data_IF_169895028561
#
_entry.id   IF_169895028561
#
_cell.length_a   1.000
_cell.length_b   1.000
_cell.length_c   1.000
_cell.angle_alpha   90.00
_cell.angle_beta   90.00
_cell.angle_gamma   90.00
#
_symmetry.space_group_name_H-M   'P 1'
#
loop_
_entity.id
_entity.type
_entity.pdbx_description
1 polymer ?
#
# COMPACT_ATOMS: atom_id res chain seq x y z
N UNK A 1 -2.21 -2.30 -23.53
CA UNK A 1 -2.55 -1.40 -24.57
C UNK A 1 -3.72 -0.37 -23.59
N UNK A 2 -3.20 1.47 -24.27
CA UNK A 2 -4.01 2.12 -23.91
C UNK A 2 -5.51 1.91 -23.69
N UNK A 3 -6.63 1.94 -23.09
CA UNK A 3 -7.81 2.37 -23.84
C UNK A 3 -8.52 3.18 -24.90
N UNK A 4 -8.93 2.92 -25.71
CA UNK A 4 -9.57 3.95 -26.54
C UNK A 4 -10.16 5.45 -26.40
N UNK A 5 -9.36 5.91 -26.22
CA UNK A 5 -9.94 7.91 -26.12
C UNK A 5 -11.47 8.04 -25.58
N UNK A 6 -12.37 7.70 -26.69
CA UNK A 6 -14.01 7.48 -26.21
C UNK A 6 -14.20 6.19 -24.90
N UNK A 7 -13.55 5.61 -24.79
CA UNK A 7 -13.94 4.57 -23.62
C UNK A 7 -13.69 5.20 -22.17
N UNK A 8 -12.12 5.23 -22.13
CA UNK A 8 -12.07 6.15 -21.28
C UNK A 8 -12.26 7.37 -20.80
N UNK A 9 -12.99 7.75 -21.80
CA UNK A 9 -13.93 9.41 -21.20
C UNK A 9 -14.75 8.58 -20.50
N UNK A 10 -16.01 7.94 -21.14
CA UNK A 10 -17.18 6.82 -20.22
C UNK A 10 -16.94 5.98 -18.92
N UNK A 11 -15.60 5.81 -18.89
CA UNK A 11 -15.00 5.12 -17.72
C UNK A 11 -15.16 6.54 -16.73
N UNK A 12 -14.61 7.38 -16.67
CA UNK A 12 -14.21 8.44 -16.25
C UNK A 12 -15.61 8.91 -15.45
N UNK A 13 -16.70 9.14 -16.52
CA UNK A 13 -17.94 9.97 -16.16
C UNK A 13 -18.53 9.03 -15.26
N UNK A 14 -18.74 7.76 -15.25
CA UNK A 14 -19.63 6.49 -14.74
C UNK A 14 -18.91 6.58 -13.21
N UNK A 15 -17.19 6.49 -13.39
CA UNK A 15 -16.62 6.82 -11.62
C UNK A 15 -16.82 8.06 -10.73
N UNK A 16 -17.26 9.26 -11.91
CA UNK A 16 -17.60 10.67 -11.08
C UNK A 16 -18.90 10.18 -10.94
N UNK A 17 -20.00 9.39 -11.06
CA UNK A 17 -21.10 9.10 -10.67
C UNK A 17 -21.27 8.12 -9.65
N UNK A 18 -20.15 7.16 -9.26
CA UNK A 18 -20.15 6.60 -8.19
C UNK A 18 -19.89 7.50 -6.96
N UNK A 19 -18.95 8.51 -7.47
CA UNK A 19 -18.56 9.10 -5.99
C UNK A 19 -19.84 10.37 -5.68
N UNK A 20 -20.60 10.51 -6.50
CA UNK A 20 -21.32 12.05 -6.61
C UNK A 20 -20.43 12.76 -7.56
N UNK A 21 -21.31 13.25 -9.19
CA UNK A 21 -20.44 13.65 -10.18
C UNK A 21 -20.51 15.27 -9.82
N UNK A 22 -20.67 16.00 -8.86
CA UNK A 22 -20.14 17.32 -8.22
C UNK A 22 -19.21 17.53 -7.33
N UNK A 23 -18.60 15.73 -6.66
CA UNK A 23 -17.76 15.82 -5.98
C UNK A 23 -16.18 15.76 -6.46
N UNK A 24 -14.96 16.45 -6.21
CA UNK A 24 -13.66 16.31 -6.57
C UNK A 24 -13.15 14.92 -6.18
N UNK A 25 -12.64 13.82 -7.32
CA UNK A 25 -11.89 12.78 -6.50
C UNK A 25 -10.93 13.44 -5.90
N UNK A 26 -10.96 12.31 -4.36
CA UNK A 26 -9.73 12.31 -3.68
C UNK A 26 -8.58 11.75 -4.40
N UNK A 27 -7.21 12.47 -4.27
CA UNK A 27 -6.09 11.98 -4.99
C UNK A 27 -5.79 10.54 -4.29
N UNK A 28 -5.29 9.87 -5.12
CA UNK A 28 -4.59 8.39 -4.21
C UNK A 28 -3.07 8.82 -4.42
N UNK A 29 -2.52 8.76 -3.01
CA UNK A 29 -1.22 8.77 -2.64
C UNK A 29 -0.55 7.30 -2.49
N UNK A 30 0.69 7.78 -2.09
CA UNK A 30 1.27 6.55 -2.07
C UNK A 30 1.13 5.81 -1.05
N UNK A 31 0.26 5.60 0.10
CA UNK A 31 -0.33 4.66 0.78
C UNK A 31 -1.30 4.16 0.32
N UNK A 32 -2.30 4.61 -0.24
CA UNK A 32 -3.88 4.39 -0.95
C UNK A 32 -2.90 3.19 -1.85
N UNK A 33 -1.88 3.25 -2.79
CA UNK A 33 -1.38 2.94 -4.41
C UNK A 33 -1.07 1.54 -3.04
N UNK A 34 0.05 1.65 -2.21
CA UNK A 34 0.66 0.69 -1.71
C UNK A 34 -0.50 -0.22 -0.98
N UNK A 35 -1.39 0.06 -0.43
CA UNK A 35 -2.75 -0.71 0.19
C UNK A 35 -3.60 -1.10 -0.77
N UNK A 36 -4.05 -0.61 -1.92
CA UNK A 36 -4.14 -1.48 -3.25
C UNK A 36 -3.27 -2.91 -3.52
N UNK A 37 -2.12 -2.59 -3.81
CA UNK A 37 -1.22 -3.82 -4.15
C UNK A 37 -1.13 -5.00 -2.69
N UNK A 38 -1.35 -4.44 -1.44
CA UNK A 38 -1.68 -5.31 -0.49
C UNK A 38 -2.65 -6.26 0.09
N UNK A 39 -4.19 -5.75 -0.78
CA UNK A 39 -5.16 -6.24 -0.72
C UNK A 39 -5.55 -6.68 -2.12
N UNK A 40 -5.24 -7.34 -2.99
CA UNK A 40 -5.43 -7.32 -4.81
C UNK A 40 -6.82 -7.56 -5.03
N UNK A 41 -7.15 -8.51 -3.93
CA UNK A 41 -8.58 -9.02 -4.57
C UNK A 41 -9.69 -8.27 -3.94
N UNK A 42 -9.74 -7.39 -3.32
CA UNK A 42 -10.72 -6.36 -2.71
C UNK A 42 -11.48 -5.36 -4.06
N UNK A 43 -12.37 -6.09 -4.64
CA UNK A 43 -13.32 -5.12 -5.24
C UNK A 43 -13.92 -4.25 -4.95
N UNK A 44 -14.38 -4.41 -3.72
CA UNK A 44 -14.70 -2.65 -2.77
C UNK A 44 -13.64 -1.78 -2.68
N UNK A 45 -12.77 -2.05 -2.24
CA UNK A 45 -11.95 -1.07 -2.42
C UNK A 45 -11.21 -0.93 -3.60
N UNK A 46 -10.92 -1.32 -5.02
CA UNK A 46 -10.45 -0.97 -6.16
C UNK A 46 -11.89 0.26 -6.78
N UNK A 47 -12.79 -0.38 -6.61
CA UNK A 47 -13.75 1.00 -6.85
C UNK A 47 -13.82 1.69 -6.73
N UNK A 48 -13.90 1.78 -4.91
CA UNK A 48 -13.85 3.48 -4.43
C UNK A 48 -12.48 4.37 -4.25
N UNK A 49 -11.29 3.30 -4.98
CA UNK A 49 -9.90 3.86 -4.98
C UNK A 49 -10.38 4.46 -6.27
N UNK A 50 -10.43 3.85 -7.06
CA UNK A 50 -10.36 4.87 -8.66
C UNK A 50 -11.47 5.51 -8.66
N UNK A 51 -12.95 5.17 -8.28
CA UNK A 51 -13.83 6.52 -8.06
C UNK A 51 -12.85 7.75 -7.26
N UNK A 52 -12.40 7.35 -6.81
CA UNK A 52 -11.48 8.73 -5.86
C UNK A 52 -12.52 8.91 -4.57
N UNK A 53 -13.22 8.22 -4.33
CA UNK A 53 -14.10 8.44 -3.08
C UNK A 53 -13.76 8.57 -1.65
N UNK A 54 -13.70 8.64 -1.06
CA UNK A 54 -12.94 9.39 0.73
C UNK A 54 -13.68 8.54 1.56
N UNK A 55 -12.69 7.69 1.41
CA UNK A 55 -12.76 6.31 2.52
C UNK A 55 -12.89 6.56 3.94
N UNK A 56 -11.99 7.87 4.41
CA UNK A 56 -12.69 8.00 6.04
C UNK A 56 -13.97 8.62 6.42
N UNK A 57 -14.40 9.71 5.28
CA UNK A 57 -15.65 10.51 5.49
C UNK A 57 -16.68 8.95 5.00
N UNK A 58 -16.11 8.46 4.45
CA UNK A 58 -17.68 7.04 4.21
C UNK A 58 -17.79 6.60 5.07
N UNK A 59 -16.48 5.66 5.62
CA UNK A 59 -16.55 5.27 6.77
C UNK A 59 -17.26 6.12 8.28
N UNK A 60 -17.14 6.89 8.52
CA UNK A 60 -17.73 8.15 9.35
C UNK A 60 -19.47 7.95 8.85
N UNK A 61 -19.48 8.42 7.56
CA UNK A 61 -21.10 7.73 7.55
C UNK A 61 -21.91 6.75 7.67
N UNK A 62 -21.02 5.55 7.70
CA UNK A 62 -21.11 4.34 8.00
C UNK A 62 -20.86 3.89 9.28
N UNK A 63 -20.98 5.04 10.05
CA UNK A 63 -20.82 4.74 11.99
C UNK A 63 -20.16 3.88 11.91
N UNK A 64 -18.92 3.68 11.13
CA UNK A 64 -17.49 2.67 11.63
C UNK A 64 -16.35 3.63 11.33
N UNK A 65 -16.20 4.77 12.15
CA UNK A 65 -14.64 5.87 11.27
C UNK A 65 -13.82 4.80 12.27
N UNK A 66 -12.37 4.76 11.43
CA UNK A 66 -10.98 4.49 11.40
C UNK A 66 -10.86 5.78 12.25
N UNK A 67 -9.54 5.20 13.39
CA UNK A 67 -8.58 6.31 14.20
C UNK A 67 -7.56 6.37 13.32
N UNK A 68 -7.28 6.48 11.65
CA UNK A 68 -6.06 5.98 11.61
C UNK A 68 -5.56 7.32 11.36
N UNK A 69 -4.29 7.48 11.32
CA UNK A 69 -3.48 8.70 11.71
C UNK A 69 -3.75 9.92 12.44
N UNK A 70 -4.58 9.67 13.88
CA UNK A 70 -4.73 10.65 14.72
C UNK A 70 -3.96 11.43 15.76
N UNK A 71 -2.52 10.33 16.02
CA UNK A 71 -1.97 10.51 16.90
C UNK A 71 -0.94 12.04 16.55
N UNK A 72 -1.35 13.50 17.21
CA UNK A 72 -0.42 14.34 16.85
C UNK A 72 0.85 14.36 17.69
N UNK A 73 0.86 13.64 18.51
CA UNK A 73 2.40 13.11 18.81
C UNK A 73 3.05 12.67 18.33
N UNK A 74 2.34 11.82 16.84
CA UNK A 74 3.59 10.26 16.44
C UNK A 74 3.75 11.31 15.32
N UNK A 75 2.95 12.50 14.99
CA UNK A 75 3.30 12.95 13.58
C UNK A 75 4.44 14.17 14.17
N UNK A 76 4.02 14.94 14.79
CA UNK A 76 5.14 15.78 15.60
C UNK A 76 6.63 14.91 15.88
N UNK A 77 6.83 14.12 16.46
CA UNK A 77 7.89 13.27 16.63
C UNK A 77 8.65 13.06 14.97
N UNK A 78 7.42 12.65 14.37
CA UNK A 78 7.64 11.98 12.84
C UNK A 78 8.53 13.29 12.06
N UNK A 79 7.83 14.23 12.03
CA UNK A 79 8.43 15.44 11.35
C UNK A 79 9.70 15.91 11.79
N UNK A 80 9.86 16.13 12.76
CA UNK A 80 10.97 16.30 14.43
C UNK A 80 12.34 15.12 13.41
N UNK A 81 12.04 13.82 13.56
CA UNK A 81 13.28 12.70 13.00
C UNK A 81 13.40 13.11 11.89
N UNK A 82 12.23 13.59 10.82
CA UNK A 82 12.35 13.38 9.91
C UNK A 82 13.57 14.79 9.38
N UNK A 83 12.88 15.93 9.68
CA UNK A 83 13.92 17.22 9.54
C UNK A 83 15.17 16.74 9.76
N UNK A 84 15.78 15.81 11.54
CA UNK A 84 17.03 15.80 11.98
C UNK A 84 18.02 15.08 10.84
N UNK A 85 17.13 13.68 10.29
CA UNK A 85 17.90 13.34 9.18
C UNK A 85 18.01 14.26 7.72
N UNK A 86 17.55 15.29 7.48
CA UNK A 86 17.72 15.46 6.62
C UNK A 86 18.25 17.48 6.56
N UNK A 87 18.68 17.63 8.00
CA UNK A 87 19.59 18.45 8.23
C UNK A 87 20.97 18.92 7.65
N UNK A 88 21.63 19.32 7.61
CA UNK A 88 22.89 20.15 7.01
C UNK A 88 23.15 19.82 5.70
N UNK A 89 21.97 19.89 4.41
CA UNK A 89 22.09 19.16 2.98
C UNK A 89 21.75 17.76 3.31
N UNK A 90 21.58 16.76 4.51
CA UNK A 90 21.38 15.55 4.12
C UNK A 90 22.63 14.91 4.30
N UNK A 91 23.53 15.56 4.83
CA UNK A 91 24.96 15.05 5.42
C UNK A 91 25.06 13.53 5.74
N UNK A 92 23.48 13.06 7.05
CA UNK A 92 23.96 12.05 7.86
C UNK A 92 22.82 10.93 6.88
N UNK A 93 22.04 11.75 6.08
CA UNK A 93 21.23 10.65 5.12
C UNK A 93 22.36 10.08 4.39
N UNK A 94 23.19 10.85 3.34
CA UNK A 94 23.78 10.29 2.52
C UNK A 94 25.13 9.60 2.69
N UNK A 95 25.50 9.64 4.38
CA UNK A 95 26.37 8.50 4.98
C UNK A 95 25.87 7.23 5.20
N UNK A 96 24.22 7.44 5.20
CA UNK A 96 23.67 6.24 5.41
C UNK A 96 23.73 5.84 4.05
N UNK A 97 23.40 5.88 3.32
CA UNK A 97 23.26 5.99 1.65
C UNK A 97 24.10 5.10 1.40
N UNK A 98 25.61 5.78 1.35
CA UNK A 98 26.73 5.12 0.95
C UNK A 98 27.49 4.18 1.94
N UNK A 99 27.11 4.15 3.43
CA UNK A 99 27.01 2.77 4.25
C UNK A 99 26.56 1.97 3.70
N UNK A 100 25.29 2.09 3.03
CA UNK A 100 24.53 0.56 3.24
C UNK A 100 24.12 0.37 1.50
N UNK A 101 24.39 1.03 0.36
CA UNK A 101 23.83 0.85 -0.82
C UNK A 101 25.14 1.21 -1.75
N UNK A 102 26.00 1.92 -1.31
CA UNK A 102 27.45 2.24 -2.52
C UNK A 102 28.25 2.65 -1.39
N UNK A 103 28.67 1.72 -0.73
CA UNK A 103 30.33 1.78 0.21
C UNK A 103 31.90 1.62 -0.96
N UNK A 104 31.77 1.52 -2.30
CA UNK A 104 32.97 1.58 -2.99
C UNK A 104 32.62 2.85 -4.25
N UNK A 105 31.67 3.67 -3.89
CA UNK A 105 31.76 4.67 -4.30
C UNK A 105 32.57 5.81 -3.15
N UNK A 106 33.10 6.96 -3.94
CA UNK A 106 33.85 7.79 -2.95
C UNK A 106 32.64 8.41 -1.99
N UNK A 107 32.73 8.42 -0.60
CA UNK A 107 31.95 9.08 0.33
C UNK A 107 31.80 10.30 -0.24
N UNK A 108 30.13 11.14 -0.20
CA UNK A 108 30.03 12.14 0.03
C UNK A 108 30.15 12.69 0.76
N UNK A 109 31.39 14.11 0.17
CA UNK A 109 31.97 15.06 0.99
C UNK A 109 31.08 16.56 0.87
N UNK A 110 30.72 16.96 -0.18
CA UNK A 110 29.44 17.60 -0.60
C UNK A 110 28.44 17.03 -1.41
N UNK A 111 27.33 17.47 -1.30
CA UNK A 111 26.11 16.95 -2.03
C UNK A 111 25.24 18.69 -2.74
N UNK A 112 24.55 18.41 -4.23
CA UNK A 112 23.72 18.78 -4.55
C UNK A 112 22.50 18.82 -4.21
N UNK A 113 21.68 19.49 -3.69
CA UNK A 113 20.18 19.72 -3.14
C UNK A 113 19.56 20.81 -4.57
N UNK A 114 19.06 20.41 -5.16
CA UNK A 114 18.28 21.28 -5.66
C UNK A 114 16.94 21.74 -5.58
N UNK A 115 16.79 22.82 -5.62
CA UNK A 115 15.23 23.45 -5.20
C UNK A 115 14.13 23.09 -6.43
N UNK A 116 13.33 22.22 -5.55
CA UNK A 116 12.10 22.03 -6.18
C UNK A 116 10.78 22.61 -6.38
N UNK A 117 10.69 23.68 -5.67
CA UNK A 117 9.64 24.48 -5.59
C UNK A 117 9.06 24.87 -7.11
N UNK A 118 8.02 24.55 -7.16
CA UNK A 118 7.30 24.96 -8.38
C UNK A 118 5.68 25.29 -7.96
N UNK A 119 4.72 25.84 -8.88
CA UNK A 119 3.26 26.16 -8.66
C UNK A 119 2.20 24.27 -8.85
N UNK A 120 2.03 24.15 -7.77
CA UNK A 120 1.07 22.73 -8.08
C UNK A 120 1.86 21.53 -8.01
N UNK A 121 1.05 20.24 -7.83
CA UNK A 121 1.38 19.17 -8.27
C UNK A 121 2.49 18.90 -9.35
N UNK A 122 1.73 19.27 -10.56
CA UNK A 122 2.32 19.51 -12.13
C UNK A 122 4.12 19.95 -12.20
N UNK A 123 3.93 21.03 -11.59
CA UNK A 123 4.62 21.81 -12.22
C UNK A 123 6.00 21.13 -10.92
N UNK A 124 5.54 20.85 -9.81
CA UNK A 124 6.81 20.54 -8.93
C UNK A 124 7.28 18.79 -9.08
N UNK A 125 6.36 18.02 -10.03
CA UNK A 125 6.78 17.01 -11.04
C UNK A 125 7.47 17.44 -12.14
N UNK A 126 7.45 18.13 -12.90
CA UNK A 126 8.42 18.86 -14.16
C UNK A 126 9.51 19.62 -13.63
N UNK A 127 9.37 20.02 -12.59
CA UNK A 127 10.85 20.46 -11.80
C UNK A 127 12.06 18.86 -11.54
N UNK A 128 11.44 18.30 -10.32
CA UNK A 128 11.76 17.21 -10.20
C UNK A 128 12.51 16.71 -10.99
N UNK A 129 11.38 15.82 -12.56
CA UNK A 129 12.24 15.21 -14.02
C UNK A 129 13.36 16.26 -14.35
N UNK A 130 13.43 17.72 -14.38
CA UNK A 130 14.22 18.42 -14.10
C UNK A 130 15.65 18.33 -13.68
N UNK A 131 15.90 18.60 -12.23
CA UNK A 131 16.23 18.13 -11.54
C UNK A 131 16.96 16.42 -11.63
N UNK A 132 16.21 15.69 -11.48
CA UNK A 132 17.00 14.31 -11.82
C UNK A 132 17.84 13.81 -13.47
N UNK A 133 17.06 14.70 -14.07
CA UNK A 133 18.34 14.97 -15.50
C UNK A 133 19.52 15.48 -15.20
N UNK A 134 19.63 16.95 -14.70
CA UNK A 134 20.31 17.53 -14.22
C UNK A 134 21.21 16.84 -13.83
N UNK A 135 20.91 16.21 -12.03
CA UNK A 135 22.22 15.40 -11.75
C UNK A 135 22.43 14.15 -12.48
N UNK A 136 21.75 13.18 -13.01
CA UNK A 136 21.95 12.56 -14.04
C UNK A 136 23.50 12.86 -14.72
N UNK A 137 23.44 14.04 -15.14
CA UNK A 137 24.45 14.69 -16.33
C UNK A 137 25.82 15.20 -15.71
N UNK A 138 25.65 15.11 -14.24
CA UNK A 138 26.84 15.44 -13.20
C UNK A 138 27.06 14.34 -12.88
N UNK A 139 28.21 13.24 -13.62
CA UNK A 139 28.91 12.03 -13.00
C UNK A 139 29.56 12.39 -11.85
N UNK A 140 29.75 11.73 -10.74
CA UNK A 140 30.86 11.64 -9.56
C UNK A 140 30.13 12.28 -8.44
N UNK A 141 29.30 13.12 -8.55
CA UNK A 141 28.39 13.93 -7.81
C UNK A 141 27.00 13.43 -6.77
N UNK A 142 27.41 13.11 -5.47
CA UNK A 142 25.74 13.12 -4.74
C UNK A 142 24.95 14.08 -5.12
N UNK A 143 23.65 13.51 -5.49
CA UNK A 143 22.97 14.41 -5.59
C UNK A 143 21.53 13.87 -4.54
N UNK A 144 21.09 14.98 -3.71
CA UNK A 144 19.91 14.24 -2.54
C UNK A 144 18.78 15.46 -3.30
N UNK A 145 17.39 14.66 -3.68
CA UNK A 145 16.27 15.72 -3.97
C UNK A 145 15.31 15.12 -2.37
N UNK A 146 15.07 16.61 -1.73
CA UNK A 146 14.58 16.20 -0.78
C UNK A 146 12.68 16.87 -0.96
N UNK A 147 12.35 15.79 -0.64
CA UNK A 147 10.42 15.75 -1.45
C UNK A 147 10.44 15.82 -2.57
N UNK A 148 10.89 15.39 -3.46
CA UNK A 148 10.26 15.67 -5.49
C UNK A 148 9.18 14.67 -5.32
N UNK A 149 8.90 15.43 -6.27
CA UNK A 149 7.31 15.24 -6.54
C UNK A 149 7.42 14.24 -8.09
N UNK A 150 6.60 13.38 -7.98
CA UNK A 150 6.60 12.06 -8.79
C UNK A 150 4.82 11.95 -9.54
N UNK A 151 5.19 11.66 -10.66
CA UNK A 151 4.01 11.36 -11.01
C UNK A 151 3.72 10.20 -11.64
N UNK A 152 2.48 9.20 -11.53
CA UNK A 152 2.17 7.78 -11.92
C UNK A 152 0.62 8.08 -12.54
N UNK A 153 0.94 7.46 -13.73
CA UNK A 153 -0.48 7.07 -14.23
C UNK A 153 -1.41 5.90 -13.50
N UNK A 154 -2.22 6.25 -13.33
CA UNK A 154 -3.47 5.28 -12.25
C UNK A 154 -4.56 5.46 -13.22
N UNK A 155 -4.94 4.74 -13.80
CA UNK A 155 -6.20 4.21 -14.42
C UNK A 155 -6.88 5.68 -15.33
N UNK A 156 -5.62 6.43 -15.97
CA UNK A 156 -5.68 7.51 -17.45
C UNK A 156 -5.84 8.62 -16.00
N UNK A 157 -6.07 8.75 -14.80
CA UNK A 157 -5.39 10.00 -14.01
C UNK A 157 -4.28 9.78 -13.28
N UNK A 158 -3.36 11.26 -13.61
CA UNK A 158 -2.15 10.96 -12.58
C UNK A 158 -2.25 11.16 -11.53
N UNK A 159 -1.40 9.99 -10.45
CA UNK A 159 -1.32 10.45 -8.90
C UNK A 159 0.27 10.94 -8.02
N UNK A 160 -0.10 12.11 -7.78
CA UNK A 160 1.10 12.76 -7.62
C UNK A 160 1.61 12.34 -5.98
N UNK A 161 3.03 11.85 -6.26
CA UNK A 161 4.07 11.09 -5.46
C UNK A 161 4.68 12.39 -4.83
N UNK A 162 4.71 11.98 -3.18
CA UNK A 162 5.84 12.58 -2.47
C UNK A 162 6.95 11.66 -1.94
N UNK A 163 8.35 10.85 -2.18
CA UNK A 163 9.03 10.23 -1.52
C UNK A 163 9.67 11.21 -0.71
N UNK A 164 10.07 10.69 0.65
CA UNK A 164 10.54 11.49 1.32
C UNK A 164 11.71 11.77 0.86
N UNK A 165 13.10 11.19 0.18
CA UNK A 165 13.49 11.56 -0.58
C UNK A 165 14.30 10.97 -1.90
N UNK A 166 14.74 11.21 -2.66
CA UNK A 166 15.60 10.34 -3.80
C UNK A 166 16.96 10.96 -3.80
N UNK A 167 18.02 9.97 -3.89
CA UNK A 167 19.73 10.03 -3.97
C UNK A 167 19.75 9.82 -5.90
N UNK A 168 20.43 10.89 -6.16
CA UNK A 168 21.51 10.21 -7.54
C UNK A 168 22.46 9.88 -6.96
N UNK A 169 22.81 8.58 -7.27
CA UNK A 169 24.24 8.31 -6.91
C UNK A 169 25.51 8.60 -7.94
N UNK A 170 26.71 8.79 -7.53
CA UNK A 170 27.80 9.36 -8.40
C UNK A 170 28.20 8.66 -10.13
N UNK A 171 27.11 7.23 -9.87
CA UNK A 171 27.34 6.23 -11.19
C UNK A 171 26.44 6.73 -11.97
N UNK A 172 24.81 8.21 -11.99
CA UNK A 172 23.78 8.03 -11.90
C UNK A 172 22.51 7.57 -12.10
N UNK A 173 22.80 6.37 -11.43
CA UNK A 173 21.63 5.32 -10.80
C UNK A 173 20.70 6.25 -10.02
N UNK A 174 19.79 6.00 -9.66
CA UNK A 174 18.52 6.75 -8.39
C UNK A 174 17.99 5.95 -7.67
N UNK A 175 18.14 5.76 -6.05
CA UNK A 175 17.76 6.01 -5.36
C UNK A 175 16.67 6.24 -4.15
N UNK A 176 15.23 5.45 -3.72
CA UNK A 176 14.35 5.82 -3.16
C UNK A 176 15.19 5.64 -1.80
N UNK A 177 14.38 6.91 -0.80
CA UNK A 177 14.74 7.07 0.76
C UNK A 177 13.83 7.23 1.33
N UNK A 178 12.94 6.19 1.94
CA UNK A 178 12.13 6.09 2.74
C UNK A 178 12.48 6.63 4.57
N UNK A 179 11.83 7.40 5.03
CA UNK A 179 11.76 7.82 6.65
C UNK A 179 11.02 7.70 7.41
N UNK A 180 10.92 6.86 8.49
CA UNK A 180 9.84 6.51 9.07
C UNK A 180 10.19 6.58 10.80
N UNK A 181 9.21 6.74 11.67
CA UNK A 181 9.16 6.79 12.95
C UNK A 181 9.68 6.04 14.05
N UNK A 182 9.40 4.96 13.85
CA UNK A 182 9.07 3.15 14.25
C UNK A 182 11.11 3.08 14.51
N UNK A 183 11.40 2.72 15.24
CA UNK A 183 12.54 2.54 16.01
C UNK A 183 13.14 1.07 14.95
N UNK A 184 14.34 1.01 14.86
CA UNK A 184 15.29 -0.31 14.69
C UNK A 184 16.01 -0.54 15.73
N UNK A 185 15.49 -1.86 16.42
CA UNK A 185 15.84 -2.31 17.88
C UNK A 185 17.25 -3.55 17.75
N UNK A 186 18.33 -3.41 18.17
CA UNK A 186 19.18 -3.93 17.72
C UNK A 186 19.69 -4.19 16.20
N UNK A 187 19.19 -2.86 15.34
CA UNK A 187 18.95 -3.40 14.05
C UNK A 187 18.14 -3.90 13.19
N UNK A 188 16.74 -4.52 14.10
CA UNK A 188 15.78 -5.21 13.14
C UNK A 188 14.84 -4.00 13.55
N UNK A 189 13.91 -3.97 12.48
CA UNK A 189 12.64 -3.04 12.58
C UNK A 189 12.02 -4.27 12.39
N UNK A 190 10.45 -3.85 13.27
CA UNK A 190 8.93 -4.46 12.98
C UNK A 190 9.28 -5.33 11.57
N UNK A 191 8.69 -6.53 11.16
CA UNK A 191 8.64 -7.02 10.00
C UNK A 191 7.44 -6.09 9.41
N UNK A 192 6.35 -6.15 10.10
CA UNK A 192 5.27 -5.77 9.49
C UNK A 192 5.42 -4.13 9.08
N UNK A 193 6.19 -3.44 10.00
CA UNK A 193 6.21 -1.90 9.23
C UNK A 193 7.16 -1.54 8.28
N UNK A 194 8.38 -2.58 8.34
CA UNK A 194 9.15 -2.65 7.12
C UNK A 194 8.57 -3.10 5.85
N UNK A 195 7.55 -4.50 6.12
CA UNK A 195 6.71 -4.49 4.88
C UNK A 195 5.90 -3.45 4.07
N UNK A 196 5.49 -2.42 4.87
CA UNK A 196 4.45 -1.26 4.46
C UNK A 196 4.95 -0.55 3.95
N UNK A 197 6.41 0.04 4.70
CA UNK A 197 6.95 1.12 3.90
C UNK A 197 8.33 0.54 2.90
N UNK A 198 8.40 -0.82 2.45
CA UNK A 198 8.72 -1.53 1.27
C UNK A 198 7.62 -1.34 -0.07
N UNK A 199 6.21 -1.41 0.88
CA UNK A 199 5.09 -1.48 -0.47
C UNK A 199 5.08 0.44 -0.73
N UNK A 200 5.09 1.17 -0.14
CA UNK A 200 5.04 2.55 -0.36
C UNK A 200 6.51 2.89 -1.37
N UNK A 201 7.63 2.23 -1.12
CA UNK A 201 8.82 2.44 -1.84
C UNK A 201 8.83 1.97 -3.22
N UNK A 202 8.01 0.87 -3.09
CA UNK A 202 7.49 0.15 -4.87
C UNK A 202 6.99 1.08 -5.38
N UNK A 203 6.12 2.32 -4.78
CA UNK A 203 5.00 2.71 -5.53
C UNK A 203 5.98 3.67 -5.79
N UNK A 204 7.01 4.52 -5.28
CA UNK A 204 7.88 5.56 -5.45
C UNK A 204 9.11 5.02 -6.31
N UNK A 205 9.39 3.39 -6.52
CA UNK A 205 10.78 3.63 -7.63
C UNK A 205 9.75 2.99 -8.69
N UNK A 206 8.25 2.72 -8.85
CA UNK A 206 7.63 2.58 -10.49
C UNK A 206 7.65 4.09 -11.01
N UNK A 207 7.22 4.90 -10.05
CA UNK A 207 6.90 6.33 -10.66
C UNK A 207 8.28 7.14 -11.32
N UNK A 208 9.82 6.88 -10.24
CA UNK A 208 11.08 7.17 -10.50
C UNK A 208 11.35 6.03 -12.20
N UNK A 209 11.48 5.11 -12.39
CA UNK A 209 11.11 3.80 -13.59
C UNK A 209 10.64 4.74 -14.49
N UNK A 210 9.34 5.50 -14.53
CA UNK A 210 8.84 6.42 -15.69
C UNK A 210 9.36 7.38 -16.14
N UNK A 211 9.95 7.92 -15.26
CA UNK A 211 10.93 9.12 -15.16
C UNK A 211 12.04 8.83 -16.06
N UNK A 212 12.82 7.87 -15.67
CA UNK A 212 13.92 7.87 -16.24
C UNK A 212 13.91 6.63 -17.95
N UNK A 213 12.58 6.10 -18.02
CA UNK A 213 11.83 5.54 -19.25
C UNK A 213 12.41 6.84 -20.38
N UNK A 214 12.40 8.38 -19.74
CA UNK A 214 12.02 9.20 -20.87
C UNK A 214 13.62 10.00 -20.86
N UNK A 215 14.35 9.21 -20.75
CA UNK A 215 15.91 9.95 -20.66
C UNK A 215 16.02 8.99 -21.58
N UNK A 216 17.70 9.07 -22.66
CA UNK A 216 18.64 8.46 -22.83
C UNK A 216 19.95 8.68 -22.83
N UNK A 217 20.41 7.89 -22.18
CA UNK A 217 20.43 6.67 -21.70
C UNK A 217 19.47 6.44 -20.37
N UNK A 218 18.54 5.35 -20.30
CA UNK A 218 17.63 5.29 -19.56
C UNK A 218 17.86 5.34 -18.08
N UNK A 219 18.69 6.53 -16.99
CA UNK A 219 19.02 5.53 -15.84
C UNK A 219 18.64 4.46 -15.44
N UNK A 220 19.48 3.95 -14.40
CA UNK A 220 19.33 2.45 -13.49
C UNK A 220 18.13 2.93 -11.82
N UNK A 221 17.23 2.84 -12.02
CA UNK A 221 16.55 3.05 -10.81
C UNK A 221 16.75 1.74 -9.98
N UNK A 222 16.95 1.98 -8.82
CA UNK A 222 17.54 0.53 -7.69
C UNK A 222 16.29 0.29 -7.36
N UNK A 223 16.60 -1.00 -7.18
CA UNK A 223 15.40 -1.84 -6.44
C UNK A 223 15.54 -1.81 -4.88
N UNK A 224 16.68 -1.67 -4.55
CA UNK A 224 17.32 -1.29 -2.75
C UNK A 224 17.18 -0.34 -2.44
N UNK A 225 16.18 0.34 -1.89
CA UNK A 225 15.84 1.46 -1.42
C UNK A 225 16.52 1.75 0.12
N UNK A 226 16.89 2.53 0.92
CA UNK A 226 16.80 3.03 1.97
C UNK A 226 16.07 3.32 2.92
N UNK A 227 15.85 2.60 4.32
CA UNK A 227 15.02 2.10 4.94
C UNK A 227 15.44 3.15 5.99
N UNK A 228 15.35 4.66 6.48
CA UNK A 228 15.98 4.76 7.49
C UNK A 228 15.00 5.09 8.92
N UNK A 229 15.59 4.55 9.73
CA UNK A 229 14.68 4.80 11.17
C UNK A 229 15.82 5.27 12.45
N UNK A 230 14.85 5.77 13.37
CA UNK A 230 15.52 6.20 14.60
C UNK A 230 16.22 4.27 14.91
N UNK A 231 17.24 4.54 15.58
CA UNK A 231 18.27 3.45 16.62
C UNK A 231 17.80 3.49 17.66
N UNK A 232 17.40 2.12 18.38
CA UNK A 232 16.70 2.40 19.24
C UNK A 232 15.88 3.03 20.03
N UNK A 233 16.15 3.49 21.32
CA UNK A 233 15.30 4.45 22.03
C UNK A 233 15.94 5.77 21.70
N UNK A 234 16.30 5.88 20.77
CA UNK A 234 16.79 7.61 20.70
C UNK A 234 16.44 8.15 18.98
N UNK A 235 16.83 9.17 18.68
CA UNK A 235 16.71 10.58 17.98
C UNK A 235 17.75 10.30 16.89
N UNK A 236 19.13 8.90 16.78
CA UNK A 236 20.09 8.57 15.82
C UNK A 236 19.74 8.12 15.03
N UNK A 237 19.81 8.57 13.60
CA UNK A 237 19.50 7.51 12.15
C UNK A 237 20.31 6.68 12.21
N UNK A 238 19.88 5.41 11.75
CA UNK A 238 20.32 4.32 11.31
C UNK A 238 19.46 3.51 9.97
N UNK A 239 19.83 2.94 9.50
CA UNK A 239 19.18 2.18 8.09
C UNK A 239 19.66 1.06 7.69
N UNK A 240 18.47 0.45 7.07
CA UNK A 240 18.57 -0.80 6.58
C UNK A 240 18.22 -0.54 4.68
N UNK A 241 19.04 -1.39 4.14
CA UNK A 241 18.50 -1.24 2.86
C UNK A 241 17.67 -2.35 2.55
N UNK A 242 16.48 -2.51 1.85
CA UNK A 242 15.53 -2.89 1.57
C UNK A 242 15.22 -3.67 0.11
N UNK A 243 15.62 -4.28 0.10
CA UNK A 243 15.11 -5.27 -1.66
C UNK A 243 13.04 -4.86 -2.18
N UNK A 244 13.10 -4.34 -2.53
CA UNK A 244 11.42 -3.76 -2.74
C UNK A 244 11.01 -5.11 -4.57
N UNK A 245 12.32 -5.33 -5.17
CA UNK A 245 11.52 -6.23 -6.45
C UNK A 245 10.04 -6.59 -6.21
N UNK A 246 10.15 -7.58 -5.44
CA UNK A 246 8.64 -8.20 -4.78
C UNK A 246 7.24 -7.31 -4.52
N UNK A 247 7.69 -6.69 -4.00
CA UNK A 247 6.56 -5.62 -3.95
C UNK A 247 6.29 -4.36 -4.98
N UNK A 248 7.09 -4.20 -5.91
CA UNK A 248 7.34 -3.72 -7.08
C UNK A 248 6.27 -4.26 -8.39
N UNK A 249 7.15 -5.60 -8.02
CA UNK A 249 5.97 -6.61 -9.11
C UNK A 249 4.91 -6.49 -8.80
N UNK A 250 4.51 -6.94 -7.85
CA UNK A 250 2.95 -7.09 -7.11
C UNK A 250 1.93 -5.65 -7.54
N UNK A 251 2.36 -4.85 -7.27
CA UNK A 251 1.98 -3.22 -7.11
C UNK A 251 1.93 -2.41 -8.87
N UNK A 252 3.04 -3.24 -9.36
CA UNK A 252 2.84 -3.13 -11.29
C UNK A 252 1.79 -3.52 -11.50
N UNK A 253 1.44 -5.17 -11.36
CA UNK A 253 0.22 -5.93 -11.59
C UNK A 253 -0.80 -5.26 -11.66
N UNK A 254 -1.05 -4.68 -9.73
CA UNK A 254 -2.26 -4.30 -9.54
C UNK A 254 -2.57 -3.44 -10.23
N UNK A 255 -1.52 -2.39 -10.35
CA UNK A 255 -2.01 -1.27 -11.51
C UNK A 255 -2.18 -1.30 -12.82
N UNK A 256 -1.73 -1.97 -12.91
CA UNK A 256 -1.75 -3.00 -14.73
C UNK A 256 -3.64 -3.39 -14.70
N UNK A 257 -4.27 -4.24 -13.58
CA UNK A 257 -4.91 -4.62 -13.38
C UNK A 257 -6.52 -3.53 -13.20
N UNK A 258 -6.11 -2.30 -12.42
CA UNK A 258 -7.19 -1.11 -12.25
C UNK A 258 -7.63 -0.45 -13.66
N UNK A 259 -6.81 -1.17 -14.78
CA UNK A 259 -7.85 -0.44 -16.07
C UNK A 259 -8.98 -1.94 -15.98
N UNK A 260 -9.03 -2.36 -15.06
CA UNK A 260 -10.49 -3.38 -15.16
C UNK A 260 -11.42 -2.99 -14.36
N UNK A 261 -11.43 -1.79 -13.55
CA UNK A 261 -12.66 -1.29 -12.72
C UNK A 261 -13.88 -1.08 -13.50
N UNK A 262 -13.43 -0.83 -14.86
CA UNK A 262 -14.75 -1.26 -15.61
C UNK A 262 -15.96 -2.34 -15.38
N UNK A 263 -15.01 -3.38 -15.79
CA UNK A 263 -15.75 -4.85 -15.39
C UNK A 263 -16.28 -4.92 -13.39
N UNK A 264 -15.77 -4.30 -12.61
CA UNK A 264 -16.22 -4.02 -11.05
C UNK A 264 -17.72 -3.19 -11.37
N UNK A 265 -17.34 -1.85 -12.16
CA UNK A 265 -18.28 -0.92 -12.42
C UNK A 265 -19.69 -1.87 -13.17
N UNK A 266 -19.18 -2.51 -13.90
CA UNK A 266 -20.67 -3.33 -14.93
C UNK A 266 -20.94 -4.29 -13.99
N UNK A 267 -20.86 -4.79 -12.79
CA UNK A 267 -21.62 -5.82 -12.24
C UNK A 267 -22.39 -4.56 -10.66
N UNK A 268 -22.31 -3.64 -10.94
CA UNK A 268 -22.80 -2.96 -9.78
C UNK A 268 -24.39 -2.39 -10.17
N UNK A 269 -25.08 -2.21 -8.74
CA UNK A 269 -26.76 -1.83 -9.31
C UNK A 269 -27.36 -0.62 -9.95
N UNK A 270 -27.90 -0.11 -11.12
CA UNK A 270 -28.18 0.69 -11.70
C UNK A 270 -28.32 2.10 -10.59
N UNK A 271 -27.47 3.09 -10.53
CA UNK A 271 -27.97 4.26 -9.85
C UNK A 271 -26.60 4.10 -8.40
N UNK A 272 -26.37 2.69 -8.21
CA UNK A 272 -25.04 2.78 -7.44
C UNK A 272 -24.46 4.30 -7.20
N UNK A 273 -24.40 5.01 -5.78
CA UNK A 273 -23.32 6.05 -5.58
C UNK A 273 -22.96 5.53 -3.95
N UNK A 274 -22.16 6.49 -3.72
CA UNK A 274 -21.23 6.53 -2.77
C UNK A 274 -21.14 7.55 -1.59
N UNK A 275 -22.16 8.28 -1.97
CA UNK A 275 -22.15 9.71 -1.75
C UNK A 275 -22.11 9.83 -0.15
N UNK A 276 -21.57 9.93 0.85
CA UNK A 276 -21.53 10.40 2.14
C UNK A 276 -23.11 10.97 2.71
N UNK A 277 -23.42 11.58 1.94
CA UNK A 277 -24.70 12.54 1.96
C UNK A 277 -26.35 11.91 2.13
N UNK A 278 -26.08 10.30 1.00
CA UNK A 278 -27.03 9.33 0.88
C UNK A 278 -27.51 9.24 2.69
N UNK A 279 -29.07 8.21 2.91
CA UNK A 279 -29.52 8.20 3.74
C UNK A 279 -28.20 7.12 4.17
N UNK A 280 -28.49 6.91 5.49
CA UNK A 280 -27.41 5.74 5.73
C UNK A 280 -27.44 3.82 5.63
N UNK A 281 -29.02 3.74 5.06
CA UNK A 281 -29.51 2.35 5.17
C UNK A 281 -29.00 2.43 3.28
N UNK A 282 -29.11 3.52 2.91
CA UNK A 282 -28.97 3.54 1.42
C UNK A 282 -27.23 3.06 0.61
N UNK A 283 -26.58 3.87 1.75
CA UNK A 283 -25.21 4.13 1.66
C UNK A 283 -24.67 2.88 1.84
N UNK A 284 -24.92 2.25 3.14
CA UNK A 284 -24.92 1.07 3.65
C UNK A 284 -25.40 -0.26 2.19
N UNK A 285 -26.43 0.08 1.67
CA UNK A 285 -26.88 -1.05 0.53
C UNK A 285 -25.65 -1.07 -0.19
N UNK A 286 -25.34 0.63 -0.63
CA UNK A 286 -24.74 0.58 -1.99
C UNK A 286 -23.02 -0.12 -1.87
N UNK A 287 -22.59 0.33 -0.62
CA UNK A 287 -21.27 -0.03 -0.27
C UNK A 287 -20.74 -1.33 -0.03
N UNK A 288 -22.10 -2.04 0.70
CA UNK A 288 -22.64 -3.58 0.53
C UNK A 288 -22.39 -3.97 -0.72
N UNK A 289 -22.95 -3.69 -1.71
CA UNK A 289 -23.38 -4.26 -3.25
C UNK A 289 -22.07 -4.87 -4.07
N UNK A 290 -20.74 -4.07 -3.26
CA UNK A 290 -19.71 -4.49 -4.03
C UNK A 290 -18.72 -5.26 -2.73
N UNK A 291 -18.56 -6.53 -3.39
CA UNK A 291 -17.92 -7.52 -2.46
C UNK A 291 -16.67 -7.03 -1.78
N UNK A 292 -16.48 -7.21 -0.58
CA UNK A 292 -14.83 -6.69 0.23
C UNK A 292 -14.40 -8.34 0.35
N UNK A 293 -13.04 -7.87 0.25
CA UNK A 293 -11.95 -9.44 0.90
C UNK A 293 -11.57 -8.59 1.92
N UNK A 294 -12.60 -8.78 3.22
CA UNK A 294 -11.62 -8.59 4.35
C UNK A 294 -10.19 -9.67 5.06
N UNK A 295 -9.44 -8.65 5.26
CA UNK A 295 -8.35 -9.35 6.08
C UNK A 295 -7.53 -8.96 7.22
N UNK A 296 -7.22 -8.90 8.68
CA UNK A 296 -6.65 -8.43 9.64
C UNK A 296 -5.92 -6.81 9.24
N UNK A 297 -4.75 -7.47 8.37
CA UNK A 297 -4.02 -6.51 7.65
C UNK A 297 -4.60 -5.57 6.70
N UNK A 298 -6.53 -5.24 6.81
CA UNK A 298 -7.24 -3.98 6.45
C UNK A 298 -6.74 -3.15 7.41
N UNK A 299 -6.85 -3.80 8.84
CA UNK A 299 -6.75 -2.70 9.83
C UNK A 299 -5.83 -1.30 9.80
N UNK A 300 -4.56 -1.71 9.13
CA UNK A 300 -3.46 -0.67 9.00
C UNK A 300 -3.48 -0.30 7.73
N UNK A 301 -3.73 -0.70 6.75
CA UNK A 301 -3.92 -0.21 5.58
C UNK A 301 -5.76 0.30 5.04
N UNK A 302 -6.71 0.31 5.42
CA UNK A 302 -7.95 0.76 4.69
C UNK A 302 -8.87 1.75 5.45
N UNK A 303 -9.08 2.36 4.96
CA UNK A 303 -9.88 3.50 6.29
C UNK A 303 -11.41 2.55 6.15
N UNK A 304 -12.27 1.82 5.42
CA UNK A 304 -13.10 1.01 5.50
C UNK A 304 -13.08 -0.28 6.07
N UNK A 305 -11.48 -0.53 6.99
CA UNK A 305 -11.37 -1.89 7.70
C UNK A 305 -12.35 -2.24 8.77
N UNK A 306 -13.01 -1.33 9.59
CA UNK A 306 -13.59 -1.85 10.67
C UNK A 306 -15.11 -2.02 10.44
N UNK A 307 -15.85 -1.42 9.28
CA UNK A 307 -17.14 -1.44 8.78
C UNK A 307 -16.72 -3.27 7.94
N UNK A 308 -15.82 -3.28 6.88
CA UNK A 308 -16.10 -4.79 6.21
C UNK A 308 -15.00 -5.74 7.74
N UNK A 309 -14.65 -5.47 8.80
CA UNK A 309 -14.22 -6.75 10.11
C UNK A 309 -15.68 -6.61 10.42
N UNK A 310 -16.78 -6.07 10.73
CA UNK A 310 -17.68 -6.77 11.41
C UNK A 310 -18.88 -7.13 10.41
N UNK A 311 -18.71 -6.61 9.55
CA UNK A 311 -19.47 -7.23 7.99
C UNK A 311 -19.39 -8.87 7.79
N UNK A 312 -17.45 -9.22 8.04
CA UNK A 312 -17.41 -10.10 8.02
C UNK A 312 -17.62 -10.98 9.35
N UNK A 313 -17.32 -10.52 10.79
CA UNK A 313 -17.64 -11.17 11.97
C UNK A 313 -19.39 -11.73 12.08
N UNK A 314 -19.83 -10.67 11.67
CA UNK A 314 -21.48 -11.02 11.38
C UNK A 314 -22.05 -12.22 10.40
N UNK A 315 -20.86 -12.90 9.27
CA UNK A 315 -21.27 -13.38 8.13
C UNK A 315 -20.41 -15.14 8.91
N UNK A 316 -19.60 -15.02 9.90
CA UNK A 316 -18.70 -15.70 10.49
C UNK A 316 -17.58 -16.37 9.08
N UNK A 317 -17.55 -15.46 8.53
CA UNK A 317 -16.24 -15.23 7.59
C UNK A 317 -15.16 -15.59 8.42
N UNK A 318 -14.03 -16.68 7.33
CA UNK A 318 -12.95 -16.87 8.13
C UNK A 318 -11.74 -16.11 7.63
N UNK A 319 -12.16 -15.14 7.04
CA UNK A 319 -11.47 -14.11 6.45
C UNK A 319 -10.88 -12.95 7.50
N UNK A 320 -11.27 -13.11 8.87
CA UNK A 320 -11.64 -12.19 9.80
C UNK A 320 -10.19 -13.36 10.85
N UNK A 321 -9.95 -14.66 10.66
CA UNK A 321 -8.96 -15.55 11.42
C UNK A 321 -7.05 -14.94 10.52
N UNK A 322 -7.39 -14.27 9.08
CA UNK A 322 -5.93 -13.91 8.55
C UNK A 322 -5.76 -14.91 7.45
N UNK A 323 -5.16 -14.32 6.48
CA UNK A 323 -4.64 -15.21 5.25
C UNK A 323 -4.02 -16.76 5.28
N UNK A 324 -3.51 -16.78 6.29
CA UNK A 324 -2.63 -17.97 6.04
C UNK A 324 -3.75 -18.88 6.66
N UNK A 325 -4.29 -18.32 7.43
CA UNK A 325 -5.64 -19.69 8.10
C UNK A 325 -6.39 -20.04 6.91
N UNK A 326 -6.70 -19.04 6.29
CA UNK A 326 -7.97 -18.52 5.09
C UNK A 326 -7.53 -20.07 4.45
N UNK A 327 -6.07 -19.93 3.86
CA UNK A 327 -5.54 -20.50 2.65
C UNK A 327 -5.15 -22.09 3.46
N UNK A 328 -4.86 -22.13 4.63
CA UNK A 328 -5.34 -23.42 4.84
C UNK A 328 -6.19 -24.58 4.86
N UNK A 329 -7.50 -23.36 5.15
CA UNK A 329 -8.94 -23.81 5.03
C UNK A 329 -9.73 -23.97 3.68
N UNK A 330 -8.54 -23.93 2.58
CA UNK A 330 -9.73 -24.41 1.48
C UNK A 330 -10.81 -23.51 0.92
N UNK A 331 -11.46 -24.37 0.25
CA UNK A 331 -13.44 -23.77 0.11
C UNK A 331 -13.83 -23.55 1.44
N UNK A 332 -13.48 -23.69 2.52
CA UNK A 332 -14.37 -23.42 3.88
C UNK A 332 -14.50 -22.35 4.37
N UNK A 333 -15.17 -21.16 3.90
CA UNK A 333 -15.61 -19.91 4.02
C UNK A 333 -16.36 -19.42 5.15
N UNK A 334 -16.48 -20.11 5.79
CA UNK A 334 -17.30 -19.93 7.18
C UNK A 334 -16.88 -20.69 8.35
N UNK A 335 -16.84 -20.20 9.64
CA UNK A 335 -16.42 -20.47 11.15
C UNK A 335 -17.63 -22.26 10.92
N UNK A 336 -18.79 -21.52 10.58
CA UNK A 336 -19.70 -22.80 10.73
C UNK A 336 -19.37 -24.30 10.33
N UNK A 337 -18.78 -24.00 8.58
CA UNK A 337 -18.62 -25.04 7.62
C UNK A 337 -17.07 -25.65 8.41
N UNK A 338 -16.29 -24.82 8.65
CA UNK A 338 -15.00 -25.44 8.96
C UNK A 338 -15.13 -26.17 10.73
N UNK A 339 -16.40 -26.09 11.49
CA UNK A 339 -16.82 -26.84 12.51
C UNK A 339 -17.35 -27.95 12.25
N UNK A 340 -18.68 -27.47 11.52
CA UNK A 340 -19.18 -29.01 10.75
C UNK A 340 -18.19 -30.15 10.02
N UNK A 341 -16.80 -29.92 9.33
CA UNK A 341 -16.19 -30.50 8.52
C UNK A 341 -15.21 -31.22 9.55
N UNK A 342 -14.66 -30.15 11.05
CA UNK A 342 -14.10 -30.57 11.74
C UNK A 342 -15.01 -31.83 12.88
N UNK A 343 -16.45 -31.75 13.09
CA UNK A 343 -17.08 -32.73 13.42
C UNK A 343 -17.37 -34.18 12.83
N UNK A 344 -17.08 -33.66 11.50
CA UNK A 344 -17.55 -35.00 10.51
C UNK A 344 -19.46 -34.96 9.95
N UNK A 345 -19.52 -34.15 10.46
CA UNK A 345 -21.12 -33.33 9.86
C UNK A 345 -21.05 -33.13 8.21
N UNK A 346 -19.72 -32.59 7.78
CA UNK A 346 -19.57 -32.14 6.45
C UNK A 346 -18.67 -32.17 5.99
N UNK A 347 -18.44 -32.10 4.51
CA UNK A 347 -16.95 -31.99 4.20
C UNK A 347 -16.30 -33.33 3.47
N UNK A 348 -15.78 -33.29 2.47
CA UNK A 348 -15.23 -34.30 1.65
C UNK A 348 -14.19 -35.07 2.30
N UNK A 349 -14.20 -36.48 2.73
CA UNK A 349 -13.00 -36.87 3.41
C UNK A 349 -11.50 -36.72 2.94
N UNK A 350 -11.35 -36.72 1.50
CA UNK A 350 -10.41 -36.62 0.81
C UNK A 350 -9.79 -35.58 0.88
N UNK A 351 -10.33 -34.44 0.99
CA UNK A 351 -10.17 -33.04 0.86
C UNK A 351 -9.33 -32.34 2.44
N UNK A 352 -7.81 -32.45 1.92
CA UNK A 352 -6.66 -32.28 2.71
C UNK A 352 -6.92 -31.13 3.89
N UNK A 353 -7.65 -30.57 3.51
CA UNK A 353 -8.05 -29.27 4.53
C UNK A 353 -9.24 -29.97 5.71
N UNK A 354 -10.42 -30.52 5.35
CA UNK A 354 -11.39 -31.36 6.27
C UNK A 354 -10.56 -32.76 6.83
N UNK A 355 -9.43 -33.34 6.15
CA UNK A 355 -8.70 -34.37 6.70
C UNK A 355 -7.90 -33.85 8.26
N UNK A 356 -7.49 -32.64 7.96
CA UNK A 356 -6.95 -32.03 9.19
C UNK A 356 -7.38 -31.45 9.78
N UNK A 357 -8.93 -31.25 9.52
CA UNK A 357 -9.63 -30.15 10.58
C UNK A 357 -10.33 -31.46 12.04
N UNK A 358 -10.70 -32.77 10.81
CA UNK A 358 -10.94 -33.79 11.72
C UNK A 358 -9.72 -34.49 12.44
N UNK A 359 -8.36 -34.58 12.26
CA UNK A 359 -7.29 -34.69 12.82
C UNK A 359 -7.32 -33.95 14.17
N UNK A 360 -7.07 -32.65 13.54
CA UNK A 360 -7.29 -31.12 15.17
C UNK A 360 -7.97 -32.05 16.19
N UNK A 361 -9.45 -31.75 15.29
CA UNK A 361 -10.35 -32.21 16.34
C UNK A 361 -10.63 -33.04 17.45
N UNK A 362 -9.70 -33.94 17.00
CA UNK A 362 -9.37 -35.39 17.65
C UNK A 362 -8.42 -35.48 18.69
N UNK A 363 -7.88 -34.79 18.28
CA UNK A 363 -6.74 -34.39 18.78
C UNK A 363 -6.51 -33.51 20.35
N UNK A 364 -7.92 -32.53 20.15
CA UNK A 364 -8.51 -31.41 20.88
C UNK A 364 -9.06 -32.41 21.96
N UNK A 365 -9.93 -33.47 21.49
CA UNK A 365 -10.86 -34.07 22.02
C UNK A 365 -10.22 -34.83 23.35
N UNK A 366 -9.02 -35.72 22.66
CA UNK A 366 -8.13 -36.29 23.49
C UNK A 366 -7.16 -35.86 24.86
N UNK A 367 -7.03 -34.21 24.55
CA UNK A 367 -6.19 -33.62 25.18
C UNK A 367 -7.07 -33.21 26.37
N UNK A 368 -8.26 -32.86 25.61
CA UNK A 368 -9.96 -32.24 27.33
C UNK A 368 -9.89 -34.00 27.81
N UNK A 369 -9.74 -34.83 27.40
CA UNK A 369 -10.58 -36.07 28.58
C UNK A 369 -11.48 -36.31 27.82
N UNK A 370 -12.15 -36.10 26.89
CA UNK A 370 -13.50 -36.83 26.10
C UNK A 370 -13.22 -37.43 25.22
N UNK A 371 -14.17 -38.63 25.78
CA UNK A 371 -14.54 -40.09 25.27
C UNK A 371 -14.49 -39.85 23.37
N UNK A 372 -13.47 -40.00 23.02
CA UNK A 372 -13.03 -40.08 21.45
C UNK A 372 -13.75 -41.32 21.08
N UNK A 373 -15.36 -41.71 20.11
CA UNK A 373 -16.15 -42.95 20.31
C UNK A 373 -15.44 -42.64 18.39
N UNK A 374 -14.83 -43.95 17.54
CA UNK A 374 -14.56 -43.43 16.67
C UNK A 374 -15.59 -43.44 15.94
N UNK A 375 -15.54 -42.85 14.81
CA UNK A 375 -16.39 -43.10 13.75
C UNK A 375 -15.83 -43.72 12.60
N UNK A 376 -16.96 -44.79 12.33
CA UNK A 376 -16.70 -45.77 11.49
C UNK A 376 -16.93 -45.36 9.96
#
# INVERSE_FOLDING_TARGET
>A
MPLPRTRGKALRQRLAELRGPDVPPKALDARALAALAANPGCQRRAILDGAGVNKAVLASALGSPSAFGQSQFAFTRGNAFEAKVKRDGGAELLRLVHEKLDRHAEPPAEAQVPDLLATGPEGRAARTALALREATAAPGTWTLLDHPMLALDVAGSPAFLEPDAVVVHPDGSWTVVEIKSFPMLDGAADPAKVGAAARQAAVYVLALEEVAARLDPAPRVRHRILLVCPKDFSNVPTASAVDVRKQRAVTGRQLARLTRIEDIADMLPEGTCFSPELPAAELTSAVESVPATYAPECLSACELAFHCRDRSRAAGAVTTLGRSVRAELGGLSTVEDVLAAARGESGDPEDPAVAALRRAARLRAQALGQEVTPCR
#
